data_IF_617052236554
#
_entry.id   IF_617052236554
#
_cell.length_a   1.000
_cell.length_b   1.000
_cell.length_c   1.000
_cell.angle_alpha   90.00
_cell.angle_beta   90.00
_cell.angle_gamma   90.00
#
_symmetry.space_group_name_H-M   'P 1'
#
loop_
_entity.id
_entity.type
_entity.pdbx_description
1 polymer ?
#
# COMPACT_ATOMS: atom_id res chain seq x y z
N UNK A 1 -16.79 1.56 6.07
CA UNK A 1 -17.98 1.11 5.25
C UNK A 1 -17.93 0.23 4.11
N UNK A 2 -18.45 -0.78 3.59
CA UNK A 2 -17.98 -1.63 2.68
C UNK A 2 -18.39 -0.59 0.91
N UNK A 3 -17.46 -0.76 0.17
CA UNK A 3 -17.40 -0.15 -1.24
C UNK A 3 -18.05 -1.20 -2.11
N UNK A 4 -18.91 0.00 -2.97
CA UNK A 4 -19.86 -0.95 -4.07
C UNK A 4 -18.93 -1.58 -4.70
N UNK A 5 -18.45 -2.66 -4.94
CA UNK A 5 -17.79 -3.64 -5.64
C UNK A 5 -17.78 -3.55 -7.41
N UNK A 6 -19.15 -3.55 -7.37
CA UNK A 6 -19.00 -3.10 -8.79
C UNK A 6 -18.88 -1.82 -9.59
N UNK A 7 -18.87 -0.79 -8.73
CA UNK A 7 -18.74 0.53 -9.29
C UNK A 7 -17.26 0.19 -9.25
N UNK A 8 -16.59 -0.51 -8.75
CA UNK A 8 -15.29 -0.49 -8.05
C UNK A 8 -14.79 -1.10 -9.54
N UNK A 9 -15.28 -2.40 -9.93
CA UNK A 9 -14.98 -3.13 -11.07
C UNK A 9 -15.00 -2.82 -12.06
N UNK A 10 -15.77 -1.76 -12.32
CA UNK A 10 -16.06 -1.10 -13.85
C UNK A 10 -15.39 0.15 -13.66
N UNK A 11 -14.66 0.79 -12.65
CA UNK A 11 -13.58 1.84 -12.58
C UNK A 11 -12.46 1.16 -13.23
N UNK A 12 -12.01 0.67 -12.50
CA UNK A 12 -10.73 -0.14 -12.95
C UNK A 12 -10.67 -1.18 -13.88
N UNK A 13 -12.11 -0.92 -14.75
CA UNK A 13 -12.51 -2.16 -16.13
C UNK A 13 -12.13 -3.58 -16.37
N UNK A 14 -11.99 -3.91 -14.95
CA UNK A 14 -11.86 -5.28 -14.87
C UNK A 14 -13.21 -6.01 -14.68
N UNK A 15 -13.64 -7.13 -15.22
CA UNK A 15 -14.75 -7.86 -15.25
C UNK A 15 -14.92 -8.88 -13.78
N UNK A 16 -15.74 -9.19 -13.28
CA UNK A 16 -16.43 -10.12 -12.16
C UNK A 16 -15.95 -11.43 -12.11
N UNK A 17 -14.90 -12.18 -11.44
CA UNK A 17 -14.84 -13.60 -11.70
C UNK A 17 -14.81 -14.06 -10.09
N UNK A 18 -16.23 -14.94 -9.71
CA UNK A 18 -16.22 -15.49 -8.34
C UNK A 18 -14.99 -16.51 -7.88
N UNK A 19 -13.90 -16.03 -6.94
CA UNK A 19 -12.59 -16.81 -6.72
C UNK A 19 -13.49 -18.74 -6.37
N UNK A 20 -14.40 -18.62 -6.05
CA UNK A 20 -15.10 -19.57 -5.33
C UNK A 20 -14.96 -20.93 -6.41
N UNK A 21 -14.80 -20.48 -7.80
CA UNK A 21 -15.02 -21.84 -8.46
C UNK A 21 -13.65 -21.31 -9.28
N UNK A 22 -12.44 -20.66 -8.75
CA UNK A 22 -11.04 -20.57 -9.52
C UNK A 22 -10.26 -21.20 -9.11
N UNK A 23 -9.38 -22.37 -9.53
CA UNK A 23 -8.09 -22.99 -9.41
C UNK A 23 -7.48 -21.78 -9.01
N UNK A 24 -6.23 -22.27 -7.85
CA UNK A 24 -5.31 -21.77 -7.17
C UNK A 24 -4.73 -20.61 -8.54
N UNK A 25 -4.10 -21.34 -9.74
CA UNK A 25 -3.32 -20.49 -10.55
C UNK A 25 -4.22 -19.51 -11.31
N UNK A 26 -5.28 -19.40 -11.35
CA UNK A 26 -6.82 -18.45 -11.92
C UNK A 26 -6.72 -17.18 -11.05
N UNK A 27 -6.99 -17.73 -9.48
CA UNK A 27 -7.30 -16.88 -8.42
C UNK A 27 -5.36 -15.86 -8.90
N UNK A 28 -4.71 -16.56 -8.54
CA UNK A 28 -3.24 -15.25 -9.44
C UNK A 28 -3.56 -14.97 -10.15
N UNK A 29 -3.62 -14.88 -11.38
CA UNK A 29 -4.04 -14.43 -12.09
C UNK A 29 -4.96 -13.18 -12.12
N UNK A 30 -6.10 -13.38 -11.37
CA UNK A 30 -7.23 -12.43 -11.17
C UNK A 30 -6.20 -11.83 -10.60
N UNK A 31 -5.94 -11.97 -9.06
CA UNK A 31 -5.12 -10.80 -8.50
C UNK A 31 -4.29 -9.94 -8.96
N UNK A 32 -3.23 -10.16 -9.70
CA UNK A 32 -2.67 -9.75 -10.94
C UNK A 32 -3.52 -8.56 -11.31
N UNK A 33 -4.47 -8.73 -12.45
CA UNK A 33 -5.20 -7.77 -12.61
C UNK A 33 -5.67 -7.12 -12.27
N UNK A 34 -6.53 -7.71 -11.35
CA UNK A 34 -7.02 -6.20 -10.47
C UNK A 34 -5.70 -5.60 -9.71
N UNK A 35 -5.01 -6.03 -9.21
CA UNK A 35 -4.01 -5.04 -8.79
C UNK A 35 -3.08 -4.58 -9.90
N UNK A 36 -2.68 -4.82 -11.00
CA UNK A 36 -2.71 -4.15 -11.96
C UNK A 36 -3.40 -2.71 -12.15
N UNK A 37 -4.74 -2.94 -12.86
CA UNK A 37 -5.50 -2.55 -13.32
C UNK A 37 -6.19 -1.13 -11.83
N UNK A 38 -5.97 -1.69 -10.49
CA UNK A 38 -5.97 -0.92 -9.12
C UNK A 38 -5.08 0.47 -9.67
N UNK A 39 -3.68 0.14 -9.43
CA UNK A 39 -2.66 0.84 -9.47
C UNK A 39 -2.44 1.74 -10.73
N UNK A 40 -2.98 1.16 -11.89
CA UNK A 40 -2.96 2.33 -13.36
C UNK A 40 -4.14 2.70 -13.15
N UNK A 41 -5.48 2.84 -12.47
CA UNK A 41 -6.78 3.80 -12.46
C UNK A 41 -6.35 4.49 -11.49
N UNK A 42 -5.89 4.28 -10.00
CA UNK A 42 -5.45 5.12 -8.99
C UNK A 42 -3.91 5.30 -8.59
N UNK A 43 -3.70 6.35 -9.46
CA UNK A 43 -1.99 6.71 -9.00
C UNK A 43 -2.17 7.47 -7.51
N UNK A 44 -1.08 7.07 -6.94
CA UNK A 44 -0.78 7.66 -5.90
C UNK A 44 -0.53 9.24 -5.77
N UNK A 45 -0.90 9.96 -4.93
CA UNK A 45 -0.33 11.35 -5.05
C UNK A 45 -0.67 11.62 -3.60
N UNK A 46 0.40 12.89 -3.11
CA UNK A 46 0.70 13.13 -2.20
C UNK A 46 0.32 14.73 -1.81
N UNK A 47 -0.50 15.07 -2.57
CA UNK A 47 -0.74 16.60 -3.28
C UNK A 47 -1.37 17.04 -1.50
N UNK A 48 -2.74 16.26 -1.03
CA UNK A 48 -3.51 16.55 -0.18
C UNK A 48 -2.84 16.82 1.23
N UNK A 49 -2.23 15.55 1.22
CA UNK A 49 -1.24 15.01 2.41
C UNK A 49 -0.06 16.70 2.72
N UNK A 50 0.50 17.01 1.66
CA UNK A 50 1.18 18.41 1.79
C UNK A 50 0.44 19.50 1.85
N UNK A 51 -0.72 20.00 1.27
CA UNK A 51 -2.20 21.00 1.92
C UNK A 51 -1.92 21.14 3.16
N UNK A 52 -2.56 20.13 3.52
CA UNK A 52 -2.82 20.00 4.91
C UNK A 52 -1.92 19.88 6.29
N UNK A 53 -1.05 19.72 5.78
CA UNK A 53 0.76 19.38 6.37
C UNK A 53 1.33 20.89 6.43
N UNK A 54 0.59 21.73 5.70
CA UNK A 54 1.06 23.45 5.27
C UNK A 54 -0.22 24.40 6.62
N UNK A 55 -1.20 23.56 6.24
CA UNK A 55 -2.45 24.13 7.74
C UNK A 55 -2.27 23.98 9.17
N UNK A 56 -1.98 25.49 9.59
CA UNK A 56 -1.81 25.38 11.35
C UNK A 56 -2.05 24.03 12.02
N UNK A 57 -1.63 23.18 13.17
CA UNK A 57 -2.07 22.41 13.78
C UNK A 57 -3.52 22.20 14.10
N UNK A 58 -4.00 23.42 14.82
CA UNK A 58 -5.11 24.11 15.50
C UNK A 58 -6.31 24.11 14.54
N UNK A 59 -5.98 24.25 13.03
CA UNK A 59 -6.98 24.43 12.30
C UNK A 59 -7.31 23.04 11.10
N UNK A 60 -6.19 22.14 10.76
CA UNK A 60 -6.27 20.92 10.78
C UNK A 60 -7.33 20.49 10.71
N UNK A 61 -8.08 20.06 9.61
CA UNK A 61 -9.50 19.24 9.61
C UNK A 61 -8.90 17.53 9.74
N UNK A 62 -9.80 16.86 10.67
CA UNK A 62 -9.35 15.49 10.40
C UNK A 62 -8.97 14.48 9.06
N UNK A 63 -7.75 13.82 8.82
CA UNK A 63 -8.04 13.26 7.97
C UNK A 63 -8.94 12.10 8.10
N UNK A 64 -9.88 12.17 6.85
CA UNK A 64 -10.96 11.08 6.76
C UNK A 64 -10.04 10.08 6.23
N UNK A 65 -10.33 9.11 6.81
CA UNK A 65 -9.82 7.84 7.20
C UNK A 65 -10.45 6.92 5.59
N UNK A 66 -11.59 6.96 6.34
CA UNK A 66 -12.65 6.08 5.24
C UNK A 66 -13.04 6.39 4.37
N UNK A 67 -12.70 7.50 3.50
CA UNK A 67 -13.43 8.48 2.49
C UNK A 67 -12.82 7.79 1.32
N UNK A 68 -12.78 6.65 0.28
CA UNK A 68 -12.57 6.46 -0.97
C UNK A 68 -13.82 7.54 -1.78
N UNK A 69 -14.34 7.87 -1.25
CA UNK A 69 -15.41 8.52 -2.04
C UNK A 69 -14.53 10.13 -3.01
N UNK A 70 -13.69 10.37 -2.72
CA UNK A 70 -12.63 11.42 -3.59
C UNK A 70 -12.03 10.56 -4.41
N UNK A 71 -11.48 9.30 -4.05
CA UNK A 71 -10.63 8.36 -5.29
C UNK A 71 -11.39 8.03 -5.95
N UNK A 72 -12.47 7.61 -6.12
CA UNK A 72 -13.87 7.16 -7.21
C UNK A 72 -14.58 8.42 -7.80
N UNK A 73 -14.32 9.33 -7.21
CA UNK A 73 -14.84 10.30 -8.18
C UNK A 73 -13.59 11.33 -9.54
N UNK A 74 -14.22 12.24 -9.61
CA UNK A 74 -13.01 13.08 -11.17
C UNK A 74 -11.55 13.32 -10.43
N UNK A 75 -11.08 13.41 -9.40
CA UNK A 75 -9.81 13.98 -8.85
C UNK A 75 -8.76 12.79 -9.07
N UNK A 76 -9.58 11.71 -8.84
CA UNK A 76 -8.47 10.33 -9.48
C UNK A 76 -7.37 10.36 -8.20
N UNK A 77 -6.83 11.25 -7.22
CA UNK A 77 -5.44 11.17 -6.70
C UNK A 77 -6.11 10.94 -5.22
N UNK A 78 -4.77 10.18 -4.56
CA UNK A 78 -5.02 9.65 -3.34
C UNK A 78 -3.79 9.07 -2.62
N UNK A 79 -3.68 9.23 -1.65
CA UNK A 79 -2.54 8.75 -0.60
C UNK A 79 -2.52 7.50 -0.10
N UNK A 80 -1.55 6.82 0.19
CA UNK A 80 -0.97 5.46 -0.02
C UNK A 80 -1.90 4.96 1.24
N UNK A 81 -2.83 5.34 2.09
CA UNK A 81 -3.96 4.26 3.04
C UNK A 81 -5.34 4.19 2.31
N UNK A 82 -6.08 5.16 1.28
CA UNK A 82 -6.85 4.94 0.48
C UNK A 82 -7.00 4.26 -0.09
N UNK A 83 -5.85 3.76 -1.44
CA UNK A 83 -5.62 3.25 -2.51
C UNK A 83 -5.54 1.78 -1.95
N UNK A 84 -4.68 1.53 -0.59
CA UNK A 84 -4.65 0.27 0.25
C UNK A 84 -5.87 -0.39 1.00
N UNK A 85 -6.49 0.69 1.63
CA UNK A 85 -8.21 0.22 2.01
C UNK A 85 -9.16 -0.01 0.70
N UNK A 86 -8.91 0.92 -0.04
CA UNK A 86 -9.73 0.63 -1.53
C UNK A 86 -9.63 -0.94 -1.64
N UNK A 87 -8.37 -1.13 -2.19
CA UNK A 87 -7.91 -2.60 -2.78
C UNK A 87 -8.13 -3.70 -1.51
N UNK A 88 -7.64 -3.24 -0.31
CA UNK A 88 -8.24 -4.33 1.08
C UNK A 88 -9.91 -5.04 0.72
N UNK A 89 -10.48 -3.72 0.43
CA UNK A 89 -12.58 -3.97 1.22
C UNK A 89 -12.59 -4.05 -0.24
N UNK A 90 -12.41 -4.35 -1.91
CA UNK A 90 -12.32 -5.26 -3.13
C UNK A 90 -11.96 -6.67 -3.33
N UNK A 91 -10.87 -6.63 -2.04
CA UNK A 91 -10.48 -8.21 -2.22
C UNK A 91 -11.02 -9.03 -1.38
N UNK A 92 -11.21 -8.51 -0.46
CA UNK A 92 -12.44 -9.19 0.62
C UNK A 92 -13.54 -9.44 0.48
N UNK A 93 -14.48 -8.55 -0.70
CA UNK A 93 -15.58 -8.59 -1.08
C UNK A 93 -15.35 -9.89 -2.45
N UNK A 94 -14.39 -9.68 -3.18
CA UNK A 94 -14.19 -10.75 -3.88
C UNK A 94 -14.14 -12.35 -3.15
N UNK A 95 -13.67 -12.33 -2.37
CA UNK A 95 -13.31 -13.73 -1.18
C UNK A 95 -12.14 -14.07 -0.94
N UNK A 96 -10.99 -13.53 -0.96
CA UNK A 96 -9.45 -13.47 -1.44
C UNK A 96 -9.79 -13.28 0.91
N UNK A 97 -8.61 -13.96 0.72
CA UNK A 97 -8.21 -14.04 2.69
C UNK A 97 -7.03 -12.64 2.66
N UNK A 98 -7.86 -11.45 3.18
CA UNK A 98 -6.86 -10.10 2.84
C UNK A 98 -6.87 -9.47 4.17
N UNK A 99 -5.32 -9.36 4.37
CA UNK A 99 -4.76 -8.33 5.85
C UNK A 99 -4.46 -6.79 5.08
N UNK A 100 -4.99 -5.45 5.82
CA UNK A 100 -4.28 -4.81 5.92
C UNK A 100 -2.66 -4.36 6.80
N UNK A 101 -1.59 -4.48 6.69
CA UNK A 101 -0.60 -4.15 7.88
C UNK A 101 -0.24 -3.24 7.63
N UNK A 102 0.58 -2.60 8.74
CA UNK A 102 1.18 -1.12 8.44
C UNK A 102 3.03 -1.45 8.35
N UNK A 103 2.99 -0.28 7.57
CA UNK A 103 4.52 -0.33 7.30
C UNK A 103 5.15 0.98 7.05
N UNK A 104 6.68 0.88 7.16
CA UNK A 104 7.43 2.33 6.97
C UNK A 104 7.98 2.19 6.05
N UNK A 105 8.08 4.02 5.44
CA UNK A 105 8.81 4.03 4.41
C UNK A 105 10.38 4.38 4.33
N UNK A 106 11.23 3.74 3.60
CA UNK A 106 12.82 4.26 4.47
C UNK A 106 12.84 4.83 2.93
N UNK A 107 12.99 5.19 1.82
CA UNK A 107 13.62 6.35 1.32
C UNK A 107 15.17 5.72 0.90
N UNK A 108 15.51 4.86 1.16
CA UNK A 108 16.77 4.28 1.22
C UNK A 108 17.84 4.35 2.73
N UNK A 109 16.73 4.82 3.87
CA UNK A 109 17.38 4.68 5.16
C UNK A 109 18.00 3.63 5.61
N UNK A 110 18.75 3.29 6.42
CA UNK A 110 19.05 1.68 6.79
C UNK A 110 17.45 1.39 7.64
N UNK A 111 17.53 -0.20 7.40
CA UNK A 111 16.57 -0.87 7.85
C UNK A 111 16.71 -1.01 10.12
N UNK A 112 15.41 -0.18 10.46
CA UNK A 112 15.45 0.23 11.81
C UNK A 112 16.14 1.43 12.10
N UNK A 113 16.72 2.29 11.24
CA UNK A 113 17.14 3.40 11.62
C UNK A 113 16.26 4.34 12.87
N UNK A 114 16.98 5.02 13.60
CA UNK A 114 16.32 5.32 15.06
C UNK A 114 15.01 6.38 14.50
N UNK A 115 15.54 7.44 13.26
CA UNK A 115 14.81 8.33 12.85
C UNK A 115 13.55 7.30 12.02
N UNK A 116 13.33 6.32 11.44
CA UNK A 116 12.26 5.93 11.19
C UNK A 116 11.36 5.53 12.10
N UNK A 117 12.35 4.60 13.30
CA UNK A 117 11.34 4.36 14.17
C UNK A 117 10.67 5.26 15.44
N UNK A 118 11.29 6.46 15.47
CA UNK A 118 10.83 7.32 16.21
C UNK A 118 9.39 7.54 15.60
N UNK A 119 9.01 7.58 14.34
CA UNK A 119 7.76 8.05 13.47
C UNK A 119 6.72 6.35 14.37
N UNK A 120 5.41 6.99 14.01
CA UNK A 120 4.86 6.14 14.24
C UNK A 120 4.47 5.16 12.19
N UNK A 121 4.14 3.98 12.14
CA UNK A 121 3.88 3.45 10.92
C UNK A 121 2.68 4.11 10.66
N UNK A 122 2.92 4.53 9.39
CA UNK A 122 1.70 5.35 8.57
C UNK A 122 1.43 5.50 7.03
N UNK A 123 2.79 4.16 6.52
CA UNK A 123 2.23 3.47 5.35
C UNK A 123 1.40 2.03 5.47
N UNK A 124 1.05 1.68 4.73
CA UNK A 124 -0.11 0.79 4.95
C UNK A 124 0.56 -0.44 3.53
N UNK A 125 -0.18 -1.56 3.92
CA UNK A 125 0.43 -2.53 2.28
C UNK A 125 -0.79 -3.65 2.77
N UNK A 126 -1.30 -4.11 1.68
CA UNK A 126 -2.11 -5.29 1.87
C UNK A 126 -1.43 -6.74 1.38
N UNK A 127 -1.98 -7.95 2.12
CA UNK A 127 -1.04 -8.96 1.99
C UNK A 127 -2.36 -9.99 1.87
N UNK A 128 -2.20 -10.91 0.82
CA UNK A 128 -3.56 -11.86 0.64
C UNK A 128 -2.78 -13.40 0.45
N UNK A 129 -3.35 -14.04 1.36
CA UNK A 129 -3.22 -15.90 0.81
C UNK A 129 -4.04 -16.32 0.40
N UNK A 130 -3.16 -16.81 -0.91
CA UNK A 130 -4.23 -18.05 -1.60
C UNK A 130 -3.31 -19.46 -1.23
N UNK A 131 -4.30 -20.19 -0.62
CA UNK A 131 -3.90 -21.40 -0.17
C UNK A 131 -2.40 -21.23 0.73
N UNK A 132 -1.38 -22.43 -0.08
CA UNK A 132 -0.21 -22.06 1.22
C UNK A 132 0.82 -20.39 0.16
N UNK A 133 0.71 -19.71 -0.38
CA UNK A 133 1.13 -18.73 -0.96
C UNK A 133 0.46 -17.33 -0.31
N UNK A 134 1.85 -16.79 0.25
CA UNK A 134 1.23 -14.91 0.25
C UNK A 134 2.11 -13.59 0.08
N UNK A 135 1.01 -13.17 -0.35
CA UNK A 135 1.22 -12.26 -1.56
C UNK A 135 1.59 -10.74 -0.16
N UNK A 136 2.75 -9.63 -0.95
CA UNK A 136 2.84 -8.45 -0.74
C UNK A 136 2.34 -7.97 -2.12
N UNK A 137 1.01 -6.88 -1.79
CA UNK A 137 0.63 -5.62 -2.76
C UNK A 137 0.63 -4.15 -1.84
N UNK A 138 1.55 -3.41 -2.87
CA UNK A 138 1.71 -1.99 -2.22
C UNK A 138 1.09 -1.02 -3.09
N UNK A 139 0.09 -0.24 -3.10
CA UNK A 139 -0.13 0.71 -4.17
C UNK A 139 0.09 2.44 -3.74
N UNK A 140 0.97 2.04 -2.66
CA UNK A 140 0.87 3.07 -2.17
C UNK A 140 2.35 4.11 -2.37
N UNK A 141 2.83 2.73 -3.10
CA UNK A 141 4.55 3.89 -2.97
C UNK A 141 4.84 4.58 -4.45
N UNK A 142 3.95 5.11 -5.13
CA UNK A 142 4.08 5.51 -6.01
C UNK A 142 4.41 5.01 -7.29
N UNK A 143 5.76 5.78 -7.77
CA UNK A 143 6.01 5.50 -9.48
C UNK A 143 7.33 4.05 -8.52
N UNK A 144 7.56 4.07 -7.45
CA UNK A 144 8.55 3.14 -6.93
C UNK A 144 7.57 1.81 -6.97
N UNK A 145 6.29 1.88 -7.12
CA UNK A 145 5.30 0.54 -6.23
C UNK A 145 5.65 -1.12 -7.43
N UNK A 146 5.60 -1.98 -6.96
CA UNK A 146 5.66 -3.38 -7.74
C UNK A 146 4.34 -3.21 -8.46
N UNK A 147 4.17 -3.25 -9.76
CA UNK A 147 3.23 -3.34 -10.73
C UNK A 147 2.42 -4.51 -10.66
N UNK A 148 3.01 -5.34 -10.06
CA UNK A 148 2.47 -7.08 -10.00
C UNK A 148 2.54 -7.55 -8.39
N UNK A 149 1.60 -8.31 -7.95
CA UNK A 149 1.83 -8.72 -6.49
C UNK A 149 2.97 -9.46 -6.14
N UNK A 150 3.62 -9.51 -5.09
CA UNK A 150 5.04 -10.41 -4.93
C UNK A 150 5.18 -11.40 -4.07
N UNK A 151 5.22 -12.82 -4.71
CA UNK A 151 4.97 -13.30 -3.52
C UNK A 151 6.21 -13.51 -2.59
N UNK A 152 5.68 -13.89 -1.19
CA UNK A 152 6.52 -13.67 0.00
C UNK A 152 7.32 -15.05 0.01
N UNK A 153 8.09 -15.21 -0.32
CA UNK A 153 9.21 -16.52 -0.35
C UNK A 153 10.13 -16.55 1.18
N UNK A 154 10.41 -15.30 1.42
CA UNK A 154 11.43 -15.36 2.42
C UNK A 154 12.49 -15.09 2.06
N UNK A 155 13.10 -15.31 0.74
CA UNK A 155 14.32 -15.46 0.53
C UNK A 155 15.09 -14.06 -0.31
N UNK A 156 16.57 -13.98 -0.27
CA UNK A 156 17.12 -12.52 -0.76
C UNK A 156 17.15 -12.68 -2.20
N UNK A 157 16.17 -12.98 -2.88
CA UNK A 157 16.50 -12.67 -4.38
C UNK A 157 15.64 -11.87 -5.27
N UNK A 158 16.40 -11.59 -6.59
CA UNK A 158 15.44 -10.58 -7.84
C UNK A 158 13.78 -11.36 -7.67
N UNK A 159 13.11 -10.29 -7.97
CA UNK A 159 11.77 -10.30 -8.68
C UNK A 159 12.10 -9.76 -9.91
N UNK A 160 11.49 -9.90 -10.73
CA UNK A 160 11.51 -9.06 -12.28
C UNK A 160 10.34 -9.03 -12.40
N UNK A 161 9.78 -7.47 -12.50
CA UNK A 161 8.32 -6.84 -12.91
C UNK A 161 8.90 -5.94 -14.25
N UNK A 162 8.57 -6.37 -15.54
CA UNK A 162 9.42 -6.57 -16.81
C UNK A 162 10.31 -5.17 -16.53
N UNK A 163 10.61 -4.01 -16.75
CA UNK A 163 12.03 -3.60 -16.75
C UNK A 163 12.37 -3.37 -15.28
N UNK A 164 11.61 -3.30 -14.45
CA UNK A 164 11.76 -3.32 -12.82
C UNK A 164 12.13 -4.55 -12.19
N UNK A 165 13.85 -4.30 -11.15
CA UNK A 165 13.74 -5.67 -10.58
C UNK A 165 13.50 -5.12 -8.65
N UNK A 166 13.31 -5.93 -7.72
CA UNK A 166 12.75 -5.67 -6.70
C UNK A 166 13.32 -7.28 -5.93
N UNK A 167 13.11 -7.00 -4.46
CA UNK A 167 13.69 -7.71 -3.64
C UNK A 167 12.55 -7.61 -2.46
N UNK A 168 11.75 -8.56 -2.08
CA UNK A 168 11.45 -8.87 -0.46
C UNK A 168 11.84 -9.32 0.05
N UNK A 169 12.63 -9.52 1.30
CA UNK A 169 13.39 -10.82 2.40
C UNK A 169 13.28 -10.11 4.35
N UNK A 170 13.21 -11.39 4.22
CA UNK A 170 12.98 -10.78 5.95
C UNK A 170 14.94 -10.27 6.14
N UNK A 171 14.57 -9.55 7.22
CA UNK A 171 15.68 -8.85 7.98
C UNK A 171 15.36 -8.74 9.25
N UNK A 172 16.14 -9.00 10.60
CA UNK A 172 16.34 -8.78 11.61
C UNK A 172 14.57 -9.07 11.87
N UNK A 173 13.59 -8.41 12.10
CA UNK A 173 12.49 -8.75 13.15
C UNK A 173 11.18 -8.00 12.10
N UNK A 174 12.23 -7.55 10.61
CA UNK A 174 11.36 -6.64 9.68
C UNK A 174 11.56 -8.08 8.16
N UNK A 175 10.50 -7.29 7.43
CA UNK A 175 10.35 -7.81 6.03
C UNK A 175 10.77 -6.21 4.96
N UNK A 176 11.63 -6.45 4.41
CA UNK A 176 11.70 -5.26 3.59
C UNK A 176 11.72 -5.60 1.91
N UNK A 177 11.16 -4.43 1.18
CA UNK A 177 11.22 -3.93 0.02
C UNK A 177 12.40 -3.42 -0.49
N UNK A 178 12.71 -3.73 -1.67
CA UNK A 178 14.27 -3.01 -2.22
C UNK A 178 13.60 -3.00 -3.76
N UNK A 179 14.11 -1.65 -4.43
CA UNK A 179 13.98 -1.83 -5.88
C UNK A 179 15.61 -1.53 -6.40
N UNK A 180 15.24 -2.16 -7.36
CA UNK A 180 16.89 -1.80 -8.06
C UNK A 180 17.10 -0.95 -9.17
N UNK A 181 17.96 0.27 -8.84
CA UNK A 181 17.51 1.80 -9.83
C UNK A 181 19.51 1.76 -10.40
N UNK A 182 20.11 2.62 -11.07
CA UNK A 182 21.36 3.09 -11.52
C UNK A 182 22.31 3.17 -10.48
N UNK A 183 21.64 3.50 -9.22
CA UNK A 183 22.66 3.88 -7.84
C UNK A 183 22.94 2.41 -7.19
N UNK A 184 22.23 1.59 -7.65
CA UNK A 184 22.25 0.26 -6.93
C UNK A 184 20.94 -0.03 -5.68
N UNK A 185 20.80 -0.81 -5.39
CA UNK A 185 19.30 -1.20 -4.22
C UNK A 185 19.07 0.18 -3.52
N UNK A 186 17.91 0.10 -4.05
CA UNK A 186 17.15 1.32 -3.21
C UNK A 186 15.84 0.86 -2.10
N UNK A 187 15.88 1.00 -0.86
CA UNK A 187 15.27 0.48 0.26
C UNK A 187 13.86 1.20 0.21
N UNK A 188 12.41 0.87 -0.34
CA UNK A 188 11.37 1.34 -0.47
C UNK A 188 10.36 1.45 1.09
N UNK A 189 10.76 0.12 1.92
CA UNK A 189 9.62 -0.08 3.08
C UNK A 189 10.26 -1.14 3.86
N UNK A 190 9.82 -0.79 5.07
CA UNK A 190 9.94 -2.07 6.07
C UNK A 190 8.21 -2.36 6.71
N UNK A 191 8.34 -3.64 6.47
CA UNK A 191 6.88 -4.03 7.68
C UNK A 191 7.29 -5.27 8.13
N UNK A 192 6.67 -5.54 9.76
CA UNK A 192 6.34 -6.35 10.47
C UNK A 192 5.07 -6.82 10.32
N UNK A 193 5.19 -6.63 9.62
CA UNK A 193 3.01 -7.41 9.37
C UNK A 193 2.09 -6.95 10.33
N UNK A 194 2.94 -6.22 11.55
CA UNK A 194 1.39 -5.93 12.38
C UNK A 194 -0.11 -5.64 11.43
N UNK A 195 -0.82 -6.14 11.86
CA UNK A 195 -2.50 -6.00 11.71
C UNK A 195 -2.71 -4.78 11.51
N UNK A 196 -3.50 -4.14 10.96
CA UNK A 196 -3.95 -2.80 10.89
C UNK A 196 -5.46 -2.46 11.97
N UNK A 197 -4.95 -1.82 13.03
CA UNK A 197 -6.55 -1.85 14.02
C UNK A 197 -7.01 0.04 13.62
N UNK A 198 -8.11 -0.39 13.01
CA UNK A 198 -8.16 1.49 12.12
C UNK A 198 -8.27 2.53 13.36
N UNK A 199 -8.06 2.34 14.32
CA UNK A 199 -8.08 3.30 15.22
C UNK A 199 -6.98 3.34 15.87
N UNK A 200 -5.96 2.00 15.85
CA UNK A 200 -4.95 2.93 15.58
C UNK A 200 -3.99 3.55 14.63
N UNK A 201 -4.32 3.27 13.40
CA UNK A 201 -4.01 3.99 12.02
C UNK A 201 -5.12 5.34 12.07
N UNK A 202 -5.73 5.79 12.45
CA UNK A 202 -6.60 6.64 13.34
C UNK A 202 -5.47 7.77 13.89
N UNK A 203 -5.08 7.29 14.93
CA UNK A 203 -4.10 7.95 15.80
C UNK A 203 -3.22 8.29 15.22
N UNK A 204 -2.53 7.34 14.60
CA UNK A 204 -1.32 7.59 13.53
C UNK A 204 -0.99 8.84 13.10
N UNK A 205 -1.98 8.41 11.79
CA UNK A 205 -2.18 9.60 11.23
C UNK A 205 -2.63 11.34 11.91
N UNK A 206 -3.07 10.77 12.59
CA UNK A 206 -3.62 12.56 13.69
C UNK A 206 -2.37 13.15 14.68
N UNK A 207 -1.45 11.67 14.49
CA UNK A 207 -0.07 12.15 15.25
C UNK A 207 1.06 12.37 14.52
N UNK A 208 0.93 12.35 12.82
CA UNK A 208 1.50 12.63 12.02
C UNK A 208 1.18 14.47 11.92
N UNK A 209 -0.15 14.56 11.68
CA UNK A 209 -0.76 15.91 11.66
C UNK A 209 -0.37 16.48 12.79
N UNK A 210 -0.32 16.38 13.76
CA UNK A 210 -0.07 17.40 14.84
C UNK A 210 1.63 17.02 15.35
N UNK A 211 3.09 16.07 14.22
CA UNK A 211 4.12 15.78 14.82
C UNK A 211 4.48 17.35 15.03
N UNK A 212 5.59 17.57 15.42
CA UNK A 212 6.22 19.09 15.70
C UNK A 212 7.04 19.53 14.81
N UNK A 213 8.16 18.74 14.24
CA UNK A 213 8.83 18.45 13.04
C UNK A 213 8.03 18.19 11.99
N UNK A 214 8.46 18.81 10.65
CA UNK A 214 8.30 18.54 8.84
C UNK A 214 8.46 16.83 9.10
N UNK A 215 7.53 16.42 8.95
CA UNK A 215 7.93 14.91 8.08
C UNK A 215 7.92 15.42 6.89
N UNK A 216 8.73 14.69 6.74
CA UNK A 216 9.34 14.36 5.16
C UNK A 216 8.78 13.43 4.41
N UNK A 217 7.21 14.60 3.56
CA UNK A 217 6.25 13.61 2.59
C UNK A 217 7.21 13.01 1.39
N UNK A 218 7.13 12.20 0.99
CA UNK A 218 8.32 11.54 -0.05
C UNK A 218 7.84 12.69 -1.09
N UNK A 219 9.01 13.07 -2.13
CA UNK A 219 8.90 14.00 -3.29
C UNK A 219 9.01 12.52 -4.33
N UNK A 220 8.21 11.67 -4.61
CA UNK A 220 7.39 11.58 -5.82
C UNK A 220 6.70 12.39 -6.42
#
# INVERSE_FOLDING_TARGET
MKINLQHYLLKIKTAYHSPEHLTTEEKIDYLKEIYFSHVKTFPYSNFKLREIAKQHPLSRGSLSFFSYQTLLSSEHDGYCFQTSELLYDALSQLGYEVSLCAARVLLGAAINAPEILALPPTHFIVTVAIDNKKFLLDPGLGASAPRFPILITGVNEPIVQNEDVFKFYPADNVSVLEKKTSQGWLRLMQTDFTLLNAKNAQMNLLKLGFHPSPIAISRY
#
